data_IF_942247021173
#
_entry.id   IF_942247021173
#
_cell.length_a   1.000
_cell.length_b   1.000
_cell.length_c   1.000
_cell.angle_alpha   90.00
_cell.angle_beta   90.00
_cell.angle_gamma   90.00
#
_symmetry.space_group_name_H-M   'P 1'
#
loop_
_entity.id
_entity.type
_entity.pdbx_description
1 polymer ?
#
# COMPACT_ATOMS: atom_id res chain seq x y z
N UNK A 1 13.76 -0.03 -13.03
CA UNK A 1 15.13 0.75 -12.26
C UNK A 1 16.36 0.61 -12.38
N UNK A 2 17.44 1.60 -12.65
CA UNK A 2 18.89 1.70 -13.34
C UNK A 2 18.41 1.39 -11.31
N UNK A 3 19.96 0.49 -11.23
CA UNK A 3 20.42 -0.38 -9.59
C UNK A 3 20.74 0.63 -8.80
N UNK A 4 21.41 1.70 -9.35
CA UNK A 4 21.93 2.68 -8.98
C UNK A 4 21.53 3.99 -8.42
N UNK A 5 19.33 4.21 -8.87
CA UNK A 5 18.37 4.92 -8.40
C UNK A 5 18.12 4.03 -7.38
N UNK A 6 18.02 3.06 -7.46
CA UNK A 6 17.27 2.21 -6.74
C UNK A 6 18.31 2.30 -5.42
N UNK A 7 19.33 2.00 -5.27
CA UNK A 7 20.22 1.79 -4.48
C UNK A 7 20.57 3.19 -3.28
N UNK A 8 20.37 4.27 -3.78
CA UNK A 8 20.30 5.65 -3.63
C UNK A 8 19.09 5.90 -2.60
N UNK A 9 17.74 5.50 -3.67
CA UNK A 9 15.98 5.42 -3.05
C UNK A 9 16.30 4.83 -1.50
N UNK A 10 16.76 3.63 -1.73
CA UNK A 10 16.67 2.99 -0.98
C UNK A 10 17.50 3.45 0.82
N UNK A 11 18.95 4.38 0.31
CA UNK A 11 19.03 5.24 1.42
C UNK A 11 18.67 6.16 1.78
N UNK A 12 18.20 7.08 0.95
CA UNK A 12 16.67 8.08 1.13
C UNK A 12 15.86 7.72 2.47
N UNK A 13 15.06 6.64 2.10
CA UNK A 13 14.35 5.61 2.88
C UNK A 13 15.13 5.42 4.11
N UNK A 14 16.07 5.32 3.98
CA UNK A 14 17.06 4.62 5.51
C UNK A 14 17.18 5.96 6.29
N UNK A 15 16.99 6.98 5.71
CA UNK A 15 17.07 8.74 6.64
C UNK A 15 15.59 9.33 6.63
N UNK A 16 14.53 8.43 6.11
CA UNK A 16 12.83 9.37 6.22
C UNK A 16 13.37 10.17 5.15
N UNK A 17 14.12 10.00 4.44
CA UNK A 17 13.82 12.10 3.32
C UNK A 17 12.92 11.41 2.23
N UNK A 18 11.55 11.40 1.89
CA UNK A 18 10.85 11.24 1.14
C UNK A 18 11.28 12.37 0.42
N UNK A 19 11.56 13.51 0.63
CA UNK A 19 11.41 14.59 -0.77
C UNK A 19 12.60 14.50 -1.13
N UNK A 20 13.83 13.93 -0.85
CA UNK A 20 14.69 13.67 -1.57
C UNK A 20 14.64 12.47 -2.77
N UNK A 21 13.95 11.43 -2.45
CA UNK A 21 12.93 10.34 -3.10
C UNK A 21 12.35 11.05 -4.36
N UNK A 22 11.48 11.98 -3.67
CA UNK A 22 10.97 12.70 -4.81
C UNK A 22 12.11 13.51 -6.28
N UNK A 23 12.83 14.47 -5.33
CA UNK A 23 13.45 15.01 -6.51
C UNK A 23 14.23 14.27 -7.02
N UNK A 24 14.93 12.65 -6.33
CA UNK A 24 16.09 11.96 -7.15
C UNK A 24 14.97 11.99 -8.50
N UNK A 25 13.36 11.26 -8.34
CA UNK A 25 12.91 10.64 -9.54
C UNK A 25 12.40 11.82 -10.41
N UNK A 26 11.99 12.67 -10.35
CA UNK A 26 12.29 14.00 -10.97
C UNK A 26 13.07 14.34 -12.21
N UNK A 27 14.71 14.13 -11.00
CA UNK A 27 15.92 14.48 -12.30
C UNK A 27 15.71 13.35 -13.48
N UNK A 28 15.09 12.08 -13.69
CA UNK A 28 15.16 11.00 -14.54
C UNK A 28 14.16 11.81 -15.48
N UNK A 29 14.85 11.24 -16.71
CA UNK A 29 14.82 11.28 -18.07
C UNK A 29 12.94 11.04 -18.20
N UNK A 30 12.98 9.39 -17.45
CA UNK A 30 11.84 8.19 -18.24
C UNK A 30 11.40 7.57 -17.24
N UNK A 31 10.33 7.87 -16.87
CA UNK A 31 9.72 6.64 -15.50
C UNK A 31 9.33 5.17 -16.51
N UNK A 32 9.74 4.54 -15.70
CA UNK A 32 8.70 2.85 -15.71
C UNK A 32 8.21 2.74 -14.44
N UNK A 33 7.47 1.28 -14.43
CA UNK A 33 6.57 0.88 -13.39
C UNK A 33 6.77 0.71 -11.80
N UNK A 34 8.29 0.99 -11.71
CA UNK A 34 9.28 0.81 -10.72
C UNK A 34 9.16 2.16 -10.21
N UNK A 35 10.06 2.83 -11.12
CA UNK A 35 9.46 4.65 -10.84
C UNK A 35 8.55 5.30 -10.30
N UNK A 36 7.38 5.21 -11.16
CA UNK A 36 6.05 5.43 -10.63
C UNK A 36 5.65 4.87 -9.06
N UNK A 37 6.25 3.58 -9.07
CA UNK A 37 5.62 3.05 -7.61
C UNK A 37 6.23 3.30 -6.30
N UNK A 38 8.09 4.01 -6.81
CA UNK A 38 8.58 4.42 -5.54
C UNK A 38 8.13 6.24 -5.92
N UNK A 39 7.96 6.66 -6.43
CA UNK A 39 7.48 8.18 -6.34
C UNK A 39 5.90 8.18 -5.75
N UNK A 40 4.91 6.83 -5.63
CA UNK A 40 3.45 7.16 -5.08
C UNK A 40 4.13 6.99 -3.19
N UNK A 41 5.00 5.60 -3.59
CA UNK A 41 5.23 5.77 -1.90
C UNK A 41 6.00 6.33 -1.11
N UNK A 42 6.90 7.46 -1.87
CA UNK A 42 7.45 8.64 -1.15
C UNK A 42 5.90 9.91 -0.82
N UNK A 43 5.48 9.73 -1.88
CA UNK A 43 4.28 11.10 -1.87
C UNK A 43 3.39 10.60 -1.10
N UNK A 44 2.75 9.32 -0.51
CA UNK A 44 2.31 8.56 0.29
C UNK A 44 2.82 8.50 1.58
N UNK A 45 4.15 8.65 2.44
CA UNK A 45 4.85 8.13 3.30
C UNK A 45 4.89 10.13 3.55
N UNK A 46 4.47 10.63 3.00
CA UNK A 46 4.14 12.51 2.86
C UNK A 46 2.84 13.16 3.62
N UNK A 47 1.93 11.83 3.26
CA UNK A 47 0.86 12.32 3.42
C UNK A 47 -0.13 12.49 2.60
N UNK A 48 0.67 12.06 1.12
CA UNK A 48 0.23 13.01 0.07
C UNK A 48 -0.59 12.04 -0.86
N UNK A 49 -1.86 11.67 -0.03
CA UNK A 49 -2.35 10.09 -1.07
C UNK A 49 -3.11 10.24 -2.13
N UNK A 50 -3.90 11.71 -2.15
CA UNK A 50 -4.50 12.09 -3.73
C UNK A 50 -3.62 11.48 -4.77
N UNK A 51 -2.62 12.47 -4.40
CA UNK A 51 -1.52 12.45 -5.61
C UNK A 51 -0.63 11.20 -5.54
N UNK A 52 -0.28 10.52 -4.53
CA UNK A 52 0.51 9.05 -5.04
C UNK A 52 -1.15 8.15 -5.72
N UNK A 53 -2.47 8.43 -5.69
CA UNK A 53 -3.46 7.75 -6.75
C UNK A 53 -3.07 8.25 -8.15
N UNK A 54 -2.87 9.64 -8.28
CA UNK A 54 -2.67 10.16 -9.34
C UNK A 54 -1.29 9.46 -10.41
N UNK A 55 -0.48 9.02 -9.96
CA UNK A 55 0.86 8.57 -10.03
C UNK A 55 0.51 7.29 -10.73
N UNK A 56 -0.26 6.36 -9.32
CA UNK A 56 -0.64 4.77 -9.43
C UNK A 56 -1.25 4.41 -10.61
N UNK A 57 -2.31 5.35 -10.77
CA UNK A 57 -3.46 5.12 -11.47
C UNK A 57 -3.08 5.12 -13.19
N UNK A 58 -2.02 6.11 -13.78
CA UNK A 58 -1.41 6.12 -14.54
C UNK A 58 -1.15 4.51 -15.70
N UNK A 59 -1.23 4.74 -16.81
CA UNK A 59 -1.47 3.70 -17.49
C UNK A 59 -0.18 2.34 -17.62
N UNK A 60 0.97 3.84 -17.48
CA UNK A 60 2.05 3.62 -17.45
C UNK A 60 2.56 2.47 -16.40
N UNK A 61 2.24 3.14 -15.07
CA UNK A 61 2.26 2.80 -13.56
C UNK A 61 1.54 1.36 -13.20
N UNK A 62 0.24 1.51 -13.71
CA UNK A 62 -0.62 -0.09 -13.06
C UNK A 62 0.10 -1.31 -13.93
N UNK A 63 0.18 -2.40 -12.47
CA UNK A 63 0.35 -3.40 -13.07
C UNK A 63 -0.10 -4.46 -11.87
N UNK A 64 -0.77 -5.39 -11.86
CA UNK A 64 -1.53 -6.28 -11.10
C UNK A 64 -0.58 -7.28 -9.90
N UNK A 65 0.30 -6.54 -9.23
CA UNK A 65 1.32 -6.97 -8.05
C UNK A 65 0.57 -6.71 -6.87
N UNK A 66 1.47 -7.52 -5.96
CA UNK A 66 1.54 -7.01 -4.49
C UNK A 66 1.61 -5.87 -4.41
N UNK A 67 2.88 -5.25 -4.98
CA UNK A 67 3.23 -4.15 -4.24
C UNK A 67 2.31 -2.68 -4.85
N UNK A 68 1.96 -2.52 -5.73
CA UNK A 68 1.00 -1.87 -6.69
C UNK A 68 -0.54 -1.78 -6.32
N UNK A 69 -1.25 -2.89 -5.77
CA UNK A 69 -2.21 -3.24 -5.19
C UNK A 69 -2.06 -2.67 -4.17
N UNK A 70 -1.05 -3.38 -3.04
CA UNK A 70 -0.82 -2.54 -1.77
C UNK A 70 -0.95 -1.06 -1.54
N UNK A 71 0.11 -0.46 -2.12
CA UNK A 71 -0.16 0.82 -2.67
C UNK A 71 -0.90 1.50 -2.36
N UNK A 72 -1.88 1.12 -3.70
CA UNK A 72 -3.35 1.51 -4.30
C UNK A 72 -4.19 1.43 -2.82
N UNK A 73 -4.04 0.56 -2.35
CA UNK A 73 -5.21 0.13 -0.90
C UNK A 73 -4.40 0.97 0.09
N UNK A 74 -3.52 1.07 0.49
CA UNK A 74 -2.84 2.13 1.22
C UNK A 74 -3.37 3.79 1.15
N UNK A 75 -3.33 4.12 -0.13
CA UNK A 75 -3.36 5.43 -0.15
C UNK A 75 -5.16 5.46 -0.33
N UNK A 76 -5.83 4.74 -0.36
CA UNK A 76 -7.31 4.92 -0.42
C UNK A 76 -7.85 4.65 1.12
N UNK A 77 -7.28 3.68 1.93
CA UNK A 77 -7.51 3.57 3.18
C UNK A 77 -7.28 4.75 4.06
N UNK A 78 -6.32 6.17 3.95
CA UNK A 78 -6.10 7.15 4.13
C UNK A 78 -7.16 7.90 3.60
N UNK A 79 -7.44 8.54 2.10
CA UNK A 79 -8.81 8.52 2.25
C UNK A 79 -10.06 8.18 2.70
N UNK A 80 -10.18 7.36 3.37
CA UNK A 80 -11.39 6.90 3.84
C UNK A 80 -12.47 6.42 2.81
N UNK A 81 -11.73 5.90 1.59
CA UNK A 81 -12.29 5.36 0.76
C UNK A 81 -12.84 3.61 0.76
N UNK A 82 -13.31 3.28 1.68
CA UNK A 82 -13.01 1.89 2.27
C UNK A 82 -13.50 0.86 1.42
N UNK A 83 -14.18 0.75 0.36
CA UNK A 83 -15.10 0.26 -0.84
C UNK A 83 -13.76 -0.10 -2.11
N UNK A 84 -12.74 0.75 -2.11
CA UNK A 84 -11.91 0.91 -2.89
C UNK A 84 -10.52 0.12 -2.51
N UNK A 85 -10.41 0.75 -1.39
CA UNK A 85 -9.51 -0.24 -0.29
C UNK A 85 -9.90 -1.59 -0.13
N UNK A 86 -11.02 -1.77 0.03
CA UNK A 86 -11.16 -3.66 0.09
C UNK A 86 -11.00 -4.39 -0.96
N UNK A 87 -11.36 -3.73 -2.23
CA UNK A 87 -10.98 -4.10 -3.35
C UNK A 87 -9.56 -4.25 -3.94
N UNK A 88 -8.72 -3.39 -3.72
CA UNK A 88 -7.69 -3.78 -4.09
C UNK A 88 -6.23 -3.99 -3.10
N UNK A 89 -7.20 -4.22 -1.77
CA UNK A 89 -6.13 -4.67 -0.07
C UNK A 89 -6.52 -6.42 -0.61
N UNK A 90 -7.44 -6.62 -1.00
CA UNK A 90 -8.08 -8.06 -1.67
C UNK A 90 -7.21 -8.86 -2.02
N UNK A 91 -7.09 -7.69 -3.69
CA UNK A 91 -6.39 -8.11 -4.36
C UNK A 91 -4.86 -8.64 -4.37
N UNK A 92 -4.39 -7.16 -3.64
CA UNK A 92 -3.09 -7.84 -2.48
C UNK A 92 -3.18 -9.23 -2.03
N UNK A 93 -3.96 -9.35 -1.35
CA UNK A 93 -3.78 -10.28 -0.30
C UNK A 93 -4.01 -11.16 -1.35
N UNK A 94 -4.41 -11.92 -2.55
CA UNK A 94 -4.83 -13.15 -3.04
C UNK A 94 -3.40 -13.31 -4.29
N UNK A 95 -2.42 -12.05 -4.34
CA UNK A 95 -0.86 -12.29 -4.82
C UNK A 95 -0.11 -12.31 -4.20
N UNK A 96 -0.26 -12.01 -2.70
CA UNK A 96 0.58 -12.67 -2.02
C UNK A 96 2.17 -11.67 -1.38
N UNK A 97 2.60 -11.13 -0.50
CA UNK A 97 3.61 -10.25 -0.19
C UNK A 97 4.12 -9.84 0.95
N UNK A 98 5.11 -9.16 1.15
CA UNK A 98 5.43 -9.11 2.39
C UNK A 98 4.63 -8.19 3.85
N UNK A 99 3.48 -7.04 3.31
CA UNK A 99 2.71 -6.61 3.98
C UNK A 99 1.48 -7.16 3.81
N UNK A 100 1.48 -8.84 4.11
CA UNK A 100 0.11 -8.74 3.73
C UNK A 100 -0.98 -8.72 4.90
N UNK A 101 0.27 -8.57 6.40
CA UNK A 101 -0.72 -8.76 7.26
C UNK A 101 -1.61 -7.22 7.51
N UNK A 102 -0.48 -6.01 6.92
CA UNK A 102 -0.79 -4.51 7.15
C UNK A 102 -2.15 -4.42 6.07
N UNK A 103 -2.18 -5.31 4.85
CA UNK A 103 -3.33 -5.22 3.55
C UNK A 103 -4.58 -5.86 4.05
N UNK A 104 -4.10 -7.48 5.07
CA UNK A 104 -5.52 -7.65 6.10
C UNK A 104 -6.25 -6.45 6.68
N UNK A 105 -5.12 -5.88 7.58
CA UNK A 105 -5.61 -4.83 8.47
C UNK A 105 -6.91 -3.77 8.08
N UNK A 106 -6.27 -3.37 6.93
CA UNK A 106 -6.50 -2.25 6.10
C UNK A 106 -8.21 -2.62 5.46
N UNK A 107 -8.21 -3.91 4.94
CA UNK A 107 -9.57 -4.54 4.75
C UNK A 107 -10.72 -4.76 5.87
N UNK A 108 -10.02 -5.66 7.04
CA UNK A 108 -11.05 -5.54 7.82
C UNK A 108 -11.41 -4.03 9.03
N UNK A 109 -10.52 -3.42 8.74
CA UNK A 109 -11.00 -2.03 9.32
C UNK A 109 -11.84 -1.16 8.68
N UNK A 110 -11.54 -1.54 6.85
CA UNK A 110 -12.96 -0.81 5.77
C UNK A 110 -14.08 -1.67 6.22
N UNK A 111 -14.12 -3.06 6.19
CA UNK A 111 -15.59 -3.80 6.29
C UNK A 111 -16.14 -2.92 7.72
N UNK A 112 -15.45 -3.06 8.91
CA UNK A 112 -16.03 -2.27 9.89
C UNK A 112 -16.43 -0.67 9.93
N UNK A 113 -15.48 -0.12 8.98
CA UNK A 113 -16.39 1.07 9.10
C UNK A 113 -17.64 1.10 8.07
N UNK A 114 -17.41 0.30 7.02
CA UNK A 114 -18.88 0.37 6.36
C UNK A 114 -19.99 -0.63 6.92
N UNK A 115 -19.86 -1.20 8.52
CA UNK A 115 -20.60 -1.84 8.97
C UNK A 115 -21.19 -3.58 8.54
N UNK A 116 -20.53 -3.64 7.47
CA UNK A 116 -20.39 -5.03 6.69
C UNK A 116 -19.89 -6.28 7.40
N UNK A 117 -20.54 -6.64 8.52
CA UNK A 117 -20.33 -7.48 8.89
C UNK A 117 -19.91 -8.96 8.92
N UNK A 118 -21.16 -9.20 8.17
CA UNK A 118 -20.95 -10.38 7.51
C UNK A 118 -19.98 -10.89 6.26
N UNK A 119 -19.74 -9.76 5.73
CA UNK A 119 -18.07 -9.98 5.00
C UNK A 119 -17.10 -9.49 5.22
N UNK A 120 -17.03 -9.41 6.46
CA UNK A 120 -16.14 -8.73 7.51
C UNK A 120 -15.72 -10.48 8.44
N UNK A 121 -16.91 -11.63 8.65
CA UNK A 121 -16.50 -12.78 9.13
C UNK A 121 -16.48 -13.57 8.41
N UNK A 122 -17.02 -13.54 7.02
CA UNK A 122 -16.27 -14.70 5.94
C UNK A 122 -14.52 -14.14 5.24
N UNK A 123 -14.50 -12.76 5.38
CA UNK A 123 -12.64 -12.70 5.45
C UNK A 123 -12.28 -12.99 6.43
N UNK A 124 -12.37 -12.90 7.84
CA UNK A 124 -11.71 -13.54 8.64
C UNK A 124 -11.48 -15.39 9.05
N UNK A 125 -12.84 -15.94 8.34
CA UNK A 125 -12.78 -17.34 8.61
C UNK A 125 -11.70 -17.65 6.88
N UNK A 126 -11.70 -17.16 6.23
CA UNK A 126 -10.39 -17.18 4.97
C UNK A 126 -9.46 -16.63 5.25
N UNK A 127 -9.02 -16.09 6.50
CA UNK A 127 -7.87 -15.12 6.89
C UNK A 127 -7.59 -15.88 7.85
N UNK A 128 -7.23 -17.00 8.55
CA UNK A 128 -7.68 -17.39 10.34
C UNK A 128 -6.16 -17.34 10.68
N UNK A 129 -5.53 -17.68 10.33
CA UNK A 129 -3.69 -17.72 10.47
C UNK A 129 -3.04 -16.11 10.67
N UNK A 130 -3.80 -14.75 9.49
CA UNK A 130 -3.69 -13.74 9.91
C UNK A 130 -4.41 -13.01 11.14
N UNK A 131 -5.27 -13.45 11.01
CA UNK A 131 -6.18 -13.14 12.26
C UNK A 131 -5.85 -13.29 13.86
N UNK A 132 -5.43 -14.50 14.08
CA UNK A 132 -4.56 -14.77 15.27
C UNK A 132 -3.32 -14.06 15.31
N UNK A 133 -2.31 -13.90 13.71
CA UNK A 133 -1.37 -12.82 14.77
C UNK A 133 -2.16 -11.80 14.78
N UNK A 134 -2.90 -10.41 14.48
CA UNK A 134 -3.47 -9.57 14.27
C UNK A 134 -4.11 -9.46 15.65
N UNK A 135 -4.66 -10.10 16.23
CA UNK A 135 -5.70 -10.10 17.72
C UNK A 135 -4.40 -10.72 18.51
N UNK A 136 -3.62 -10.91 18.42
CA UNK A 136 -2.33 -10.88 19.38
C UNK A 136 -1.85 -9.81 19.65
N UNK A 137 -1.56 -9.11 18.40
CA UNK A 137 -1.54 -7.58 18.43
C UNK A 137 -2.30 -6.78 19.50
N UNK A 138 -3.46 -6.47 19.26
CA UNK A 138 -4.44 -5.64 19.74
C UNK A 138 -4.44 -6.09 21.40
N UNK A 139 -3.78 -7.52 21.52
CA UNK A 139 -4.03 -7.73 22.83
C UNK A 139 -3.07 -7.22 23.82
N UNK A 140 -1.91 -6.87 23.36
CA UNK A 140 -0.44 -6.32 23.61
C UNK A 140 -0.88 -5.22 23.72
N UNK A 141 -1.31 -4.40 24.09
CA UNK A 141 -1.64 -3.14 23.62
C UNK A 141 -3.03 -2.36 24.66
N UNK A 142 -3.78 -3.46 25.67
CA UNK A 142 -4.41 -3.20 26.29
C UNK A 142 -3.44 -3.42 27.79
#
# INVERSE_FOLDING_TARGET
>A
MDKKVHDKIEKLYEVEDMEGVLELLDSLSDWGKEEYGEYARALSNLDRHEEALEYLMKEQAKEDTFDWNFRVCYSYFFLENWKETIVYGTRALELGGEFEDDAAYFVMESYQELRAFDELIQFLEKHTEIEKKIGILFMEWL
#
